data_IF_201566746582
#
_entry.id   IF_201566746582
#
_cell.length_a   1.000
_cell.length_b   1.000
_cell.length_c   1.000
_cell.angle_alpha   90.00
_cell.angle_beta   90.00
_cell.angle_gamma   90.00
#
_symmetry.space_group_name_H-M   'P 1'
#
loop_
_entity.id
_entity.type
_entity.pdbx_description
1 polymer ?
#
# COMPACT_ATOMS: atom_id res chain seq x y z
N UNK A 1 20.00 -22.14 2.73
CA UNK A 1 18.92 -21.36 1.24
C UNK A 1 17.69 -20.53 1.95
N UNK A 2 17.41 -19.48 2.02
CA UNK A 2 16.26 -19.47 2.39
C UNK A 2 15.26 -19.25 0.99
N UNK A 3 14.14 -19.79 1.32
CA UNK A 3 13.29 -19.92 -0.23
C UNK A 3 12.68 -18.55 -0.08
N UNK A 4 12.84 -17.12 -0.72
CA UNK A 4 12.29 -16.02 -0.73
C UNK A 4 10.67 -16.48 -1.20
N UNK A 5 10.20 -16.12 -0.41
CA UNK A 5 8.42 -16.02 -0.44
C UNK A 5 7.88 -15.44 -1.91
N UNK A 6 6.91 -16.60 -2.62
CA UNK A 6 6.51 -16.20 -4.03
C UNK A 6 7.34 -16.58 -5.08
N UNK A 7 8.41 -17.92 -4.81
CA UNK A 7 9.02 -18.54 -5.93
C UNK A 7 8.15 -19.80 -6.35
N UNK A 8 7.33 -20.11 -5.58
CA UNK A 8 6.72 -21.44 -5.73
C UNK A 8 5.28 -21.34 -6.32
N UNK A 9 4.81 -20.07 -6.37
CA UNK A 9 3.70 -19.74 -7.45
C UNK A 9 4.28 -19.90 -8.56
N UNK A 10 3.68 -21.00 -9.43
CA UNK A 10 3.54 -20.80 -11.16
C UNK A 10 2.52 -19.93 -11.81
N UNK A 11 1.98 -19.46 -10.95
CA UNK A 11 0.51 -18.03 -11.80
C UNK A 11 1.59 -16.70 -10.84
N UNK A 12 2.10 -16.48 -10.61
CA UNK A 12 3.24 -15.29 -10.27
C UNK A 12 4.27 -14.91 -11.28
N UNK A 13 4.45 -13.87 -11.63
CA UNK A 13 5.65 -13.28 -12.35
C UNK A 13 7.00 -13.95 -11.72
N UNK A 14 7.18 -13.82 -10.41
CA UNK A 14 7.90 -14.63 -9.77
C UNK A 14 8.21 -15.91 -9.56
N UNK A 15 7.40 -16.51 -9.44
CA UNK A 15 7.29 -18.01 -9.66
C UNK A 15 7.73 -18.62 -10.95
N UNK A 16 6.84 -17.86 -11.97
CA UNK A 16 7.74 -17.94 -13.46
C UNK A 16 8.63 -17.99 -13.85
N UNK A 17 9.39 -17.09 -13.12
CA UNK A 17 10.86 -16.63 -13.53
C UNK A 17 11.42 -17.79 -12.97
N UNK A 18 11.57 -18.23 -11.60
CA UNK A 18 12.09 -19.46 -10.72
C UNK A 18 12.16 -20.62 -11.15
N UNK A 19 10.96 -21.06 -12.39
CA UNK A 19 10.56 -22.30 -13.10
C UNK A 19 11.38 -21.90 -14.40
N UNK A 20 11.95 -21.01 -13.96
CA UNK A 20 12.13 -20.61 -15.82
C UNK A 20 11.41 -20.48 -17.34
N UNK A 21 9.81 -20.48 -16.18
CA UNK A 21 8.53 -20.98 -17.40
C UNK A 21 8.17 -19.26 -17.85
N UNK A 22 7.57 -19.20 -19.02
CA UNK A 22 6.35 -18.28 -19.22
C UNK A 22 5.08 -18.46 -19.78
N UNK A 23 4.34 -17.40 -19.58
CA UNK A 23 3.10 -17.42 -19.47
C UNK A 23 2.31 -16.19 -19.62
N UNK A 24 0.90 -16.02 -19.11
CA UNK A 24 0.48 -14.84 -19.05
C UNK A 24 1.07 -13.35 -17.66
N UNK A 25 1.85 -14.23 -16.68
CA UNK A 25 1.76 -13.18 -15.52
C UNK A 25 3.52 -12.97 -15.81
N UNK A 26 3.73 -13.51 -17.20
CA UNK A 26 5.38 -13.27 -17.49
C UNK A 26 5.80 -13.35 -19.24
N UNK A 27 5.01 -12.62 -19.81
CA UNK A 27 5.28 -12.67 -21.59
C UNK A 27 6.42 -12.75 -21.72
N UNK A 28 6.78 -12.79 -22.78
CA UNK A 28 8.31 -12.93 -23.07
C UNK A 28 8.84 -11.43 -23.97
N UNK A 29 8.26 -10.70 -24.47
CA UNK A 29 7.30 -9.36 -24.99
C UNK A 29 6.67 -8.73 -25.10
N UNK A 30 7.21 -7.14 -25.16
CA UNK A 30 5.84 -6.23 -25.04
C UNK A 30 4.60 -6.59 -25.37
N UNK A 31 4.81 -7.09 -26.67
CA UNK A 31 3.44 -7.19 -27.55
C UNK A 31 2.17 -8.37 -27.15
N UNK A 32 2.96 -9.24 -26.18
CA UNK A 32 2.32 -10.22 -25.63
C UNK A 32 1.42 -9.61 -24.29
N UNK A 33 0.22 -9.86 -24.38
CA UNK A 33 -0.74 -9.24 -23.54
C UNK A 33 -0.90 -10.12 -21.77
N UNK A 34 -0.93 -9.56 -21.06
CA UNK A 34 -0.28 -9.81 -19.84
C UNK A 34 -2.46 -10.29 -19.44
N UNK A 35 -2.87 -10.76 -18.03
CA UNK A 35 -4.05 -11.06 -17.82
C UNK A 35 -4.92 -9.18 -17.68
N UNK A 36 -6.40 -9.69 -17.42
CA UNK A 36 -6.69 -8.32 -17.48
C UNK A 36 -6.03 -6.61 -16.64
N UNK A 37 -6.27 -5.75 -17.85
CA UNK A 37 -5.59 -4.42 -16.24
C UNK A 37 -6.04 -4.10 -15.07
N UNK A 38 -4.86 -4.33 -14.02
CA UNK A 38 -5.30 -3.97 -13.06
C UNK A 38 -6.29 -2.55 -12.81
N UNK A 39 -7.57 -2.46 -12.81
CA UNK A 39 -8.62 -1.30 -12.12
C UNK A 39 -7.30 -0.31 -11.17
N UNK A 40 -7.56 0.63 -11.91
CA UNK A 40 -7.22 1.44 -10.73
C UNK A 40 -8.02 1.84 -9.63
N UNK A 41 -7.72 1.43 -8.17
CA UNK A 41 -8.31 1.86 -7.17
C UNK A 41 -8.27 3.39 -6.94
N UNK A 42 -9.22 4.33 -6.82
CA UNK A 42 -8.81 5.69 -6.69
C UNK A 42 -8.18 5.59 -5.18
N UNK A 43 -7.35 6.17 -5.07
CA UNK A 43 -6.92 6.71 -3.66
C UNK A 43 -7.56 6.80 -2.53
N UNK A 44 -7.92 5.79 -1.46
CA UNK A 44 -8.45 6.08 -0.60
C UNK A 44 -9.10 7.77 0.21
N UNK A 45 -10.14 8.22 0.29
CA UNK A 45 -10.64 9.23 0.72
C UNK A 45 -9.82 9.19 2.01
N UNK A 46 -8.85 10.32 2.31
CA UNK A 46 -7.90 10.81 3.15
C UNK A 46 -9.06 10.71 4.58
N UNK A 47 -8.55 9.55 5.61
CA UNK A 47 -9.31 9.43 6.83
C UNK A 47 -9.14 11.07 7.32
N UNK A 48 -10.61 11.47 7.41
CA UNK A 48 -10.53 12.89 8.21
C UNK A 48 -10.12 11.99 9.68
N UNK A 49 -9.17 12.36 10.58
CA UNK A 49 -8.83 12.12 11.23
C UNK A 49 -10.08 12.67 12.18
N UNK A 50 -10.05 11.59 13.41
CA UNK A 50 -11.49 11.69 14.28
C UNK A 50 -11.72 12.55 15.10
N UNK A 51 -10.37 13.20 15.53
CA UNK A 51 -10.25 14.28 16.73
C UNK A 51 -9.35 15.34 15.78
N UNK A 52 -9.94 15.74 14.37
CA UNK A 52 -10.16 17.45 14.28
C UNK A 52 -11.60 17.69 14.40
N UNK A 53 -11.86 17.78 15.60
CA UNK A 53 -13.31 18.46 15.59
C UNK A 53 -13.22 19.61 15.67
N UNK A 54 -12.43 20.46 15.09
CA UNK A 54 -12.11 22.20 15.05
C UNK A 54 -12.21 22.73 16.77
N UNK A 55 -12.04 22.17 17.64
CA UNK A 55 -12.42 22.27 18.82
C UNK A 55 -11.08 23.30 19.39
N UNK A 56 -11.53 24.63 19.49
CA UNK A 56 -10.48 25.72 19.79
C UNK A 56 -10.30 25.45 21.59
N UNK A 57 -9.83 24.59 21.91
CA UNK A 57 -9.63 24.68 23.75
C UNK A 57 -9.21 25.79 23.79
N UNK A 58 -9.94 26.91 24.39
CA UNK A 58 -10.00 28.23 25.25
C UNK A 58 -9.13 28.03 26.50
N UNK A 59 -7.52 27.56 26.27
CA UNK A 59 -7.11 27.43 27.45
C UNK A 59 -6.71 28.54 28.17
N UNK A 60 -8.03 28.81 29.14
CA UNK A 60 -7.82 30.00 30.03
C UNK A 60 -6.46 29.64 30.90
N UNK A 61 -5.14 30.56 30.79
CA UNK A 61 -4.31 30.00 31.70
C UNK A 61 -4.48 31.09 32.77
N UNK A 62 -5.12 30.63 34.06
CA UNK A 62 -4.88 31.69 35.92
C UNK A 62 -3.34 31.38 36.03
N UNK A 63 -3.20 33.32 35.93
CA UNK A 63 -1.75 33.35 36.03
C UNK A 63 -1.28 33.40 37.51
N UNK A 64 -2.17 32.82 38.15
CA UNK A 64 -1.99 32.81 39.21
C UNK A 64 -1.38 31.49 39.71
N UNK A 65 -1.49 30.41 38.94
CA UNK A 65 -0.61 29.16 38.55
C UNK A 65 0.92 29.88 38.99
N UNK A 66 1.29 30.69 38.28
CA UNK A 66 2.94 31.19 38.08
C UNK A 66 3.33 31.94 39.59
N UNK A 67 2.08 32.03 40.25
CA UNK A 67 2.78 32.96 41.41
C UNK A 67 3.16 31.99 42.65
N UNK A 68 4.07 31.21 43.03
CA UNK A 68 5.20 31.04 44.20
C UNK A 68 6.72 29.96 43.31
#
# INVERSE_FOLDING_TARGET
MSVTCGRGDKKTAKGKRFNGSYGNARPRNKNKGRGPPRTAVPPLPLKKDKFDDGSIVKIEIDESLFSN
#
